data_IF_803677139068
#
_entry.id   IF_803677139068
#
_cell.length_a   1.000
_cell.length_b   1.000
_cell.length_c   1.000
_cell.angle_alpha   90.00
_cell.angle_beta   90.00
_cell.angle_gamma   90.00
#
_symmetry.space_group_name_H-M   'P 1'
#
loop_
_entity.id
_entity.type
_entity.pdbx_description
1 polymer ?
#
# COMPACT_ATOMS: atom_id res chain seq x y z
N UNK A 1 17.03 26.55 1.09
CA UNK A 1 16.24 26.04 1.87
C UNK A 1 16.34 25.26 2.06
N UNK A 2 15.90 24.31 3.76
CA UNK A 2 15.66 23.02 3.93
C UNK A 2 14.18 22.72 2.83
N UNK A 3 14.14 21.38 2.09
CA UNK A 3 13.24 20.45 1.93
C UNK A 3 12.06 20.73 2.49
N UNK A 4 10.74 20.53 2.32
CA UNK A 4 9.72 19.99 3.46
C UNK A 4 9.31 18.68 3.29
N UNK A 5 9.60 18.34 4.39
CA UNK A 5 9.22 16.64 4.49
C UNK A 5 8.02 15.77 4.29
N UNK A 6 8.09 14.93 3.54
CA UNK A 6 6.69 14.21 3.35
C UNK A 6 6.90 12.79 3.97
N UNK A 7 5.78 12.57 4.27
CA UNK A 7 5.87 11.29 5.07
C UNK A 7 5.25 10.46 3.87
N UNK A 8 6.02 9.17 3.13
CA UNK A 8 4.69 8.40 2.54
C UNK A 8 4.77 7.17 3.07
N UNK A 9 3.30 6.63 2.41
CA UNK A 9 3.34 5.73 3.08
C UNK A 9 3.94 4.43 1.99
N UNK A 10 4.81 3.92 2.06
CA UNK A 10 5.86 2.92 0.94
C UNK A 10 5.18 1.42 0.91
N UNK A 11 4.73 0.53 -0.07
CA UNK A 11 4.41 -0.86 0.03
C UNK A 11 5.29 -1.69 -0.64
N UNK A 12 6.79 -0.88 -1.49
CA UNK A 12 7.40 -1.65 -2.02
C UNK A 12 7.43 -1.56 -3.67
N UNK A 13 5.83 -1.53 -4.10
CA UNK A 13 5.37 -1.56 -5.46
C UNK A 13 5.47 -0.56 -6.44
N UNK A 14 5.17 -0.41 -7.87
CA UNK A 14 5.91 0.60 -8.63
C UNK A 14 5.02 2.09 -8.28
N UNK A 15 4.18 2.18 -8.13
CA UNK A 15 3.16 3.25 -7.62
C UNK A 15 3.82 4.02 -6.73
N UNK A 16 4.10 3.20 -5.79
CA UNK A 16 4.78 4.23 -4.62
C UNK A 16 6.76 4.03 -4.73
N UNK A 17 7.15 3.47 -5.43
CA UNK A 17 8.47 3.95 -6.12
C UNK A 17 8.10 4.90 -6.79
N UNK A 18 7.63 5.23 -7.98
CA UNK A 18 7.22 6.61 -8.52
C UNK A 18 6.72 7.64 -7.64
N UNK A 19 6.34 7.28 -7.16
CA UNK A 19 5.96 8.35 -5.91
C UNK A 19 7.28 8.74 -5.12
N UNK A 20 7.91 8.31 -4.89
CA UNK A 20 9.39 8.62 -4.27
C UNK A 20 10.12 9.73 -5.29
N UNK A 21 9.86 8.96 -6.66
CA UNK A 21 11.04 10.06 -7.29
C UNK A 21 10.21 11.61 -7.79
N UNK A 22 8.90 11.11 -8.00
CA UNK A 22 8.16 12.11 -8.04
C UNK A 22 7.89 13.23 -7.19
N UNK A 23 7.72 13.12 -5.87
CA UNK A 23 7.86 13.75 -4.45
C UNK A 23 9.20 14.50 -4.53
N UNK A 24 10.22 14.12 -5.02
CA UNK A 24 11.28 14.50 -4.94
C UNK A 24 11.38 15.55 -6.11
N UNK A 25 11.21 15.31 -7.23
CA UNK A 25 10.97 15.87 -8.22
C UNK A 25 10.43 17.64 -7.90
N UNK A 26 9.00 17.15 -6.86
CA UNK A 26 8.24 18.36 -6.58
C UNK A 26 8.88 19.35 -5.09
N UNK A 27 10.36 18.93 -5.27
CA UNK A 27 11.11 19.57 -4.07
C UNK A 27 11.07 18.92 -2.53
N UNK A 28 10.41 17.94 -2.46
CA UNK A 28 10.07 16.97 -1.19
C UNK A 28 11.17 16.66 -0.88
N UNK A 29 11.26 15.97 0.39
CA UNK A 29 12.21 15.48 1.20
C UNK A 29 11.65 14.24 2.09
N UNK A 30 11.92 13.01 1.18
CA UNK A 30 10.96 11.95 1.28
C UNK A 30 11.37 11.28 2.06
N UNK A 31 10.37 11.10 3.43
CA UNK A 31 10.48 9.54 4.05
C UNK A 31 9.41 8.97 4.18
N UNK A 32 10.00 7.71 3.51
CA UNK A 32 9.22 6.48 3.36
C UNK A 32 8.76 5.47 4.86
N UNK A 33 7.44 5.06 4.92
CA UNK A 33 7.25 4.42 5.93
C UNK A 33 6.86 3.13 5.58
N UNK A 34 7.02 1.84 5.43
CA UNK A 34 7.26 1.02 5.44
C UNK A 34 6.67 -0.01 6.46
N UNK A 35 5.39 -0.89 6.91
CA UNK A 35 5.04 -1.43 7.08
C UNK A 35 4.72 -2.84 7.47
N UNK A 36 5.11 -3.72 8.46
CA UNK A 36 4.98 -5.03 8.60
C UNK A 36 3.57 -5.11 9.69
N UNK A 37 2.57 -5.74 8.77
CA UNK A 37 1.17 -6.01 9.27
C UNK A 37 1.04 -7.42 8.90
N UNK A 38 1.89 -8.27 8.63
CA UNK A 38 1.55 -9.71 8.29
C UNK A 38 1.60 -9.91 6.45
N UNK A 39 2.04 -9.11 5.99
CA UNK A 39 1.76 -9.62 4.68
C UNK A 39 3.04 -10.55 4.15
N UNK A 40 3.68 -11.07 4.72
CA UNK A 40 4.66 -11.78 4.10
C UNK A 40 5.95 -11.82 3.45
N UNK A 41 6.33 -10.57 3.36
CA UNK A 41 7.04 -9.77 2.44
C UNK A 41 8.82 -9.51 3.47
N UNK A 42 9.71 -9.40 2.47
CA UNK A 42 10.25 -8.73 3.65
C UNK A 42 10.60 -6.97 3.56
N UNK A 43 10.49 -6.94 4.73
CA UNK A 43 10.51 -5.57 5.22
C UNK A 43 11.30 -4.21 4.94
N UNK A 44 12.69 -5.10 5.44
CA UNK A 44 14.04 -4.72 5.16
C UNK A 44 14.26 -4.26 3.80
N UNK A 45 14.29 -5.55 2.76
CA UNK A 45 14.36 -4.91 1.56
C UNK A 45 13.48 -3.81 0.81
N UNK A 46 12.41 -4.24 1.39
CA UNK A 46 11.07 -2.64 1.09
C UNK A 46 12.06 -1.89 1.23
N UNK A 47 11.77 -1.66 2.97
CA UNK A 47 12.90 -0.34 3.16
C UNK A 47 13.78 0.08 2.31
N UNK A 48 15.32 -0.68 2.17
CA UNK A 48 16.40 -0.31 1.44
C UNK A 48 15.82 -0.39 0.17
N UNK A 49 15.03 -0.58 -0.87
CA UNK A 49 14.79 0.04 -2.02
C UNK A 49 13.99 1.30 -1.61
N UNK A 50 13.78 1.69 -0.98
CA UNK A 50 12.84 3.14 -0.93
C UNK A 50 13.78 4.23 -0.92
N UNK A 51 15.21 3.90 -0.21
CA UNK A 51 16.39 4.45 -0.15
C UNK A 51 17.00 4.67 -1.56
N UNK A 52 17.09 3.35 -2.14
CA UNK A 52 18.08 3.50 -3.25
C UNK A 52 17.05 3.92 -4.56
N UNK A 53 15.48 4.19 -4.06
CA UNK A 53 14.98 5.01 -5.05
C UNK A 53 15.19 6.62 -5.09
N UNK A 54 15.47 6.81 -3.76
CA UNK A 54 15.97 8.35 -3.38
C UNK A 54 15.01 9.00 -1.81
N UNK A 55 14.78 8.04 -1.42
CA UNK A 55 13.96 8.51 -0.29
C UNK A 55 15.29 8.80 1.11
N UNK A 56 15.20 10.33 1.45
CA UNK A 56 16.15 10.42 2.14
C UNK A 56 16.40 9.49 3.62
N UNK A 57 15.16 8.84 4.32
CA UNK A 57 14.82 8.48 5.13
C UNK A 57 13.68 7.45 4.94
N UNK A 58 14.29 6.12 5.48
CA UNK A 58 13.12 4.95 5.41
C UNK A 58 13.08 4.41 6.58
N UNK A 59 12.15 3.70 7.21
CA UNK A 59 11.73 3.11 8.13
C UNK A 59 10.64 1.94 8.26
N UNK A 60 11.54 0.60 8.33
CA UNK A 60 10.89 -0.59 8.46
C UNK A 60 10.20 -0.82 10.15
N UNK A 61 8.68 -0.86 10.08
CA UNK A 61 7.89 -0.91 11.32
C UNK A 61 7.20 -2.30 11.40
N UNK A 62 7.61 -2.51 12.20
CA UNK A 62 6.82 -3.89 12.38
C UNK A 62 5.49 -3.86 13.57
N UNK A 63 4.23 -3.44 12.63
CA UNK A 63 3.15 -3.67 13.67
C UNK A 63 1.92 -4.86 13.87
N UNK A 64 2.42 -5.83 13.40
CA UNK A 64 1.59 -6.99 13.49
C UNK A 64 1.05 -6.98 15.10
N UNK A 65 1.56 -6.84 15.85
CA UNK A 65 0.55 -6.98 17.51
C UNK A 65 -0.31 -6.46 17.66
N UNK A 66 -0.09 -4.86 17.12
CA UNK A 66 -1.00 -3.80 17.29
C UNK A 66 -2.03 -3.80 16.10
N UNK A 67 -1.68 -4.43 15.04
CA UNK A 67 -3.10 -5.02 14.47
C UNK A 67 -3.71 -5.63 14.75
N UNK A 68 -2.90 -7.13 15.31
CA UNK A 68 -3.62 -7.99 16.11
C UNK A 68 -4.66 -7.50 16.91
N UNK A 69 -4.14 -7.12 18.04
CA UNK A 69 -4.80 -6.81 19.41
C UNK A 69 -5.78 -5.59 19.11
N UNK A 70 -5.65 -4.09 18.03
CA UNK A 70 -6.18 -3.64 18.36
C UNK A 70 -7.35 -3.64 17.02
N UNK A 71 -7.03 -4.30 15.78
CA UNK A 71 -7.76 -3.96 14.80
C UNK A 71 -8.50 -5.73 15.12
N UNK A 72 -7.44 -6.63 14.27
CA UNK A 72 -8.14 -8.38 14.00
C UNK A 72 -9.33 -8.65 15.25
N UNK A 73 -8.46 -8.94 16.48
CA UNK A 73 -8.96 -9.82 17.11
C UNK A 73 -10.54 -8.87 17.84
N UNK A 74 -10.95 -7.60 17.28
CA UNK A 74 -11.59 -6.65 17.74
C UNK A 74 -12.74 -6.83 16.61
N UNK A 75 -12.18 -7.03 15.27
CA UNK A 75 -13.19 -7.56 14.05
C UNK A 75 -13.87 -9.15 14.47
N UNK A 76 -12.58 -9.85 14.98
CA UNK A 76 -13.03 -11.58 15.36
C UNK A 76 -14.55 -11.39 16.04
N UNK A 77 -13.99 -10.60 17.33
CA UNK A 77 -14.94 -10.74 18.37
C UNK A 77 -16.46 -10.21 18.09
N UNK A 78 -15.93 -9.60 17.02
CA UNK A 78 -17.85 -8.65 16.36
C UNK A 78 -18.33 -9.24 15.24
N UNK A 79 -17.54 -10.30 14.84
CA UNK A 79 -18.04 -11.09 13.73
C UNK A 79 -18.32 -10.21 13.13
N UNK A 80 -17.20 -9.02 12.59
CA UNK A 80 -17.27 -8.18 11.53
C UNK A 80 -17.27 -8.52 9.65
N UNK A 81 -18.23 -8.71 8.93
CA UNK A 81 -18.16 -9.08 7.79
C UNK A 81 -18.97 -7.96 7.09
N UNK A 82 -18.66 -7.47 5.90
CA UNK A 82 -19.10 -6.65 4.68
C UNK A 82 -20.07 -7.97 3.80
N UNK A 83 -21.52 -7.27 4.36
CA UNK A 83 -22.03 -8.73 3.36
C UNK A 83 -22.45 -9.89 3.92
N UNK A 84 -22.05 -10.31 4.80
CA UNK A 84 -22.25 -11.23 5.52
C UNK A 84 -20.63 -12.05 4.82
N UNK A 85 -19.73 -11.91 4.18
CA UNK A 85 -18.83 -12.75 3.42
C UNK A 85 -17.39 -12.02 3.10
N UNK A 86 -17.60 -10.99 2.78
CA UNK A 86 -15.95 -10.15 2.93
C UNK A 86 -15.82 -9.69 4.15
N UNK A 87 -14.60 -10.12 5.05
CA UNK A 87 -13.69 -9.96 6.35
C UNK A 87 -13.23 -8.50 5.95
N UNK A 88 -13.11 -7.49 5.14
CA UNK A 88 -12.85 -6.51 5.20
C UNK A 88 -10.95 -6.39 5.45
N UNK A 89 -10.64 -7.30 4.76
CA UNK A 89 -8.65 -7.28 5.09
C UNK A 89 -8.24 -6.19 4.82
N UNK A 90 -8.35 -5.50 3.60
CA UNK A 90 -7.95 -3.71 3.41
C UNK A 90 -8.13 -2.90 4.45
N UNK A 91 -9.74 -2.85 4.64
CA UNK A 91 -10.21 -1.93 5.49
C UNK A 91 -9.91 -1.83 6.83
N UNK A 92 -9.30 -2.73 7.35
CA UNK A 92 -9.21 -3.03 9.13
C UNK A 92 -7.23 -2.31 8.93
N UNK A 93 -6.68 -2.72 7.45
CA UNK A 93 -5.41 -2.29 7.79
C UNK A 93 -5.61 -0.63 7.67
N UNK A 94 -5.89 -0.27 6.96
CA UNK A 94 -5.61 1.26 6.22
C UNK A 94 -5.73 2.37 8.10
N UNK A 95 -6.57 2.28 8.83
CA UNK A 95 -6.56 3.02 9.93
C UNK A 95 -5.35 2.75 10.99
N UNK A 96 -4.38 1.72 10.83
CA UNK A 96 -3.39 1.58 11.78
C UNK A 96 -2.38 2.33 10.79
N UNK A 97 -2.22 1.81 9.53
CA UNK A 97 -1.32 2.88 8.73
C UNK A 97 -1.12 4.02 8.71
N UNK A 98 -2.54 4.63 8.44
CA UNK A 98 -2.33 5.93 8.86
C UNK A 98 -2.25 6.61 10.58
N UNK A 99 -2.14 5.99 11.33
CA UNK A 99 -1.79 6.40 12.71
C UNK A 99 -0.34 6.10 12.51
N UNK A 100 -0.03 5.41 11.94
CA UNK A 100 2.10 5.19 11.76
C UNK A 100 2.51 6.05 11.13
N UNK A 101 1.73 6.52 10.07
CA UNK A 101 1.79 7.69 9.15
C UNK A 101 1.99 9.16 9.94
N UNK A 102 0.92 9.41 10.76
CA UNK A 102 0.97 10.15 11.77
C UNK A 102 1.75 10.78 12.89
N UNK A 103 2.23 9.25 13.64
CA UNK A 103 3.19 9.18 14.62
C UNK A 103 4.47 9.51 13.97
N UNK A 104 4.79 8.50 12.42
CA UNK A 104 6.36 9.02 12.04
C UNK A 104 6.16 10.57 11.61
N UNK A 105 5.19 11.49 11.04
CA UNK A 105 5.40 12.80 10.28
C UNK A 105 5.51 13.70 11.91
N UNK A 106 4.77 13.65 12.98
CA UNK A 106 5.22 13.76 14.24
C UNK A 106 6.82 13.45 14.27
N UNK A 107 7.65 12.38 14.65
CA UNK A 107 8.68 12.37 15.07
C UNK A 107 9.77 13.12 14.20
N UNK A 108 9.25 13.16 12.85
CA UNK A 108 10.20 13.60 11.75
C UNK A 108 10.07 15.07 11.43
N UNK A 109 9.58 15.69 12.22
CA UNK A 109 8.06 16.84 12.05
C UNK A 109 8.44 17.52 10.24
N UNK A 110 7.63 16.36 9.65
CA UNK A 110 6.98 15.93 8.58
C UNK A 110 5.57 17.14 9.00
N UNK A 111 4.91 17.88 7.75
CA UNK A 111 3.79 18.77 7.42
C UNK A 111 2.85 18.01 6.63
N UNK A 112 3.06 17.18 6.06
CA UNK A 112 2.91 16.06 4.83
C UNK A 112 2.68 14.87 4.89
N UNK A 113 1.86 14.04 4.47
CA UNK A 113 1.97 12.54 4.36
C UNK A 113 1.08 12.39 3.10
N UNK A 114 1.95 11.73 2.76
CA UNK A 114 1.45 10.63 0.90
C UNK A 114 1.32 9.59 1.26
N UNK A 115 0.16 9.02 0.12
CA UNK A 115 0.00 7.74 -0.47
C UNK A 115 -0.45 7.72 -1.35
N UNK A 116 -0.21 6.32 -2.37
CA UNK A 116 -0.23 6.11 -3.39
C UNK A 116 -1.86 5.11 -3.61
N UNK A 117 -2.74 5.48 -2.97
CA UNK A 117 -4.68 5.59 -3.52
C UNK A 117 -4.65 6.24 -4.89
N UNK A 118 -5.15 5.19 -5.84
CA UNK A 118 -5.76 5.90 -6.60
C UNK A 118 -7.36 6.70 -6.05
N UNK A 119 -7.69 7.43 -7.50
CA UNK A 119 -9.32 7.86 -7.32
C UNK A 119 -10.20 6.92 -6.63
N UNK A 120 -10.14 5.59 -7.23
CA UNK A 120 -10.84 5.25 -7.31
C UNK A 120 -11.18 3.84 -5.98
N UNK A 121 -11.96 3.77 -5.23
CA UNK A 121 -12.76 2.66 -3.93
C UNK A 121 -12.55 3.69 -3.16
N UNK A 122 -12.66 2.89 -1.89
CA UNK A 122 -12.74 3.71 -0.16
C UNK A 122 -11.58 3.68 0.45
N UNK A 123 -9.91 3.06 -0.21
CA UNK A 123 -9.09 3.02 1.03
C UNK A 123 -8.01 4.73 0.71
N UNK A 124 -8.36 5.25 -0.57
CA UNK A 124 -8.22 6.98 -0.01
C UNK A 124 -8.90 7.92 0.96
N UNK A 125 -10.24 7.35 1.00
CA UNK A 125 -11.37 8.01 2.39
C UNK A 125 -10.53 7.35 3.79
N UNK A 126 -10.23 6.06 3.44
CA UNK A 126 -9.41 5.54 4.92
C UNK A 126 -8.44 6.27 5.14
N UNK A 127 -7.62 6.59 4.56
CA UNK A 127 -6.56 6.92 5.05
C UNK A 127 -6.49 8.70 5.04
N UNK A 128 -7.05 9.56 4.21
CA UNK A 128 -7.43 10.57 4.50
C UNK A 128 -8.29 10.92 6.16
N UNK A 129 -9.23 10.63 6.25
CA UNK A 129 -10.44 10.77 7.44
C UNK A 129 -9.64 10.15 8.44
N UNK A 130 -8.78 9.14 8.88
CA UNK A 130 -7.98 8.85 9.63
C UNK A 130 -6.77 10.06 10.18
N UNK A 131 -5.89 10.49 9.01
CA UNK A 131 -5.08 10.87 9.02
C UNK A 131 -6.07 12.46 9.55
N UNK A 132 -6.73 13.29 9.03
CA UNK A 132 -7.21 13.59 9.68
C UNK A 132 -8.14 13.99 11.23
N UNK A 133 -8.64 13.08 11.25
CA UNK A 133 -9.00 12.70 12.82
C UNK A 133 -7.88 12.45 13.79
N UNK A 134 -6.49 11.86 13.55
CA UNK A 134 -5.69 11.84 13.98
C UNK A 134 -4.90 13.40 14.16
N UNK A 135 -4.25 13.97 13.49
CA UNK A 135 -3.83 15.24 13.45
C UNK A 135 -4.67 15.97 11.94
N UNK A 136 -5.02 17.21 12.53
CA UNK A 136 -6.47 17.87 10.87
C UNK A 136 -4.94 18.93 10.58
N UNK A 137 -3.57 19.42 11.45
CA UNK A 137 -2.84 20.03 10.70
C UNK A 137 -2.05 19.64 9.70
N UNK A 138 -2.25 18.01 9.08
CA UNK A 138 -1.44 17.62 8.12
C UNK A 138 -1.80 17.39 7.12
N UNK A 139 -1.12 18.03 6.21
CA UNK A 139 -1.65 17.77 4.55
C UNK A 139 -1.66 16.47 3.94
N UNK A 140 -2.72 16.50 3.45
CA UNK A 140 -2.45 14.98 2.47
C UNK A 140 -1.92 14.74 1.39
N UNK A 141 -1.19 14.53 0.56
CA UNK A 141 -1.16 14.60 -1.33
C UNK A 141 -1.33 13.05 -1.18
N UNK A 142 -1.72 12.52 -2.52
CA UNK A 142 -1.80 11.32 -3.28
C UNK A 142 -1.28 11.64 -4.87
N UNK A 143 0.44 11.53 -5.06
CA UNK A 143 0.40 11.33 -6.47
C UNK A 143 0.15 10.50 -7.22
N UNK A 144 -0.57 9.85 -6.62
CA UNK A 144 -0.97 8.57 -8.44
C UNK A 144 -2.64 9.45 -8.50
N UNK A 145 -3.05 9.89 -7.50
CA UNK A 145 -4.46 11.12 -8.13
C UNK A 145 -4.03 12.40 -8.76
N UNK A 146 -2.89 12.83 -8.49
CA UNK A 146 -2.29 14.42 -9.36
C UNK A 146 -1.88 14.11 -11.12
N UNK A 147 -1.12 12.75 -10.72
CA UNK A 147 -0.58 12.84 -11.94
C UNK A 147 -1.60 11.99 -13.21
N UNK A 148 -1.99 11.14 -12.70
CA UNK A 148 -3.48 10.54 -13.71
C UNK A 148 -2.66 9.88 -14.45
N UNK A 149 -1.94 9.18 -14.98
CA UNK A 149 -0.98 8.65 -15.71
C UNK A 149 -1.51 6.97 -15.94
N UNK A 150 -1.39 6.85 -17.40
CA UNK A 150 -1.43 5.08 -17.19
C UNK A 150 -0.31 4.79 -16.57
N UNK A 151 -0.88 3.06 -17.02
CA UNK A 151 0.31 2.36 -16.27
C UNK A 151 1.40 2.30 -17.32
N UNK A 152 1.45 2.09 -18.94
CA UNK A 152 2.66 2.82 -19.32
C UNK A 152 3.66 4.09 -19.15
N UNK A 153 2.90 5.09 -18.68
CA UNK A 153 3.20 5.92 -18.49
C UNK A 153 4.18 6.25 -16.94
N UNK A 154 3.48 5.30 -16.51
CA UNK A 154 4.13 5.27 -15.08
C UNK A 154 5.37 4.37 -15.04
N UNK A 155 5.29 3.51 -15.87
CA UNK A 155 6.68 2.77 -16.48
C UNK A 155 7.69 3.92 -17.14
N UNK A 156 7.01 4.17 -18.21
CA UNK A 156 7.95 5.18 -19.12
C UNK A 156 8.91 6.24 -18.38
N UNK A 157 8.29 6.42 -16.83
CA UNK A 157 8.22 7.76 -16.13
C UNK A 157 9.72 7.00 -15.48
N UNK A 158 9.14 5.89 -14.64
CA UNK A 158 10.20 4.80 -13.85
C UNK A 158 11.59 4.63 -14.27
N UNK A 159 11.65 4.21 -15.99
CA UNK A 159 12.46 3.90 -16.94
C UNK A 159 13.70 5.45 -16.87
N UNK A 160 12.87 6.38 -17.24
CA UNK A 160 13.63 7.40 -17.44
C UNK A 160 14.37 8.25 -15.87
N UNK A 161 13.84 7.84 -15.29
CA UNK A 161 14.20 7.66 -13.37
C UNK A 161 15.24 7.03 -12.96
N UNK A 162 15.63 6.01 -13.57
CA UNK A 162 16.15 4.73 -13.01
C UNK A 162 15.35 4.29 -11.69
N UNK A 163 13.80 4.23 -11.67
CA UNK A 163 13.31 3.74 -10.84
C UNK A 163 13.22 2.40 -10.94
N UNK A 164 13.52 1.26 -9.77
CA UNK A 164 13.40 -0.10 -10.16
C UNK A 164 12.03 -0.88 -10.39
N UNK A 165 11.68 -1.36 -11.56
CA UNK A 165 10.84 -1.85 -11.76
C UNK A 165 10.52 -3.03 -11.54
N UNK A 166 8.96 -3.78 -10.32
CA UNK A 166 9.32 -4.79 -10.63
C UNK A 166 9.50 -5.92 -11.60
N UNK A 167 9.96 -7.27 -11.24
CA UNK A 167 9.74 -7.97 -11.89
C UNK A 167 8.34 -8.77 -12.89
N UNK A 168 7.67 -9.01 -12.12
CA UNK A 168 6.35 -9.30 -11.94
C UNK A 168 5.34 -8.15 -12.46
N UNK A 169 5.98 -7.76 -13.36
CA UNK A 169 4.75 -6.59 -13.99
C UNK A 169 3.85 -6.50 -14.92
N UNK A 170 3.73 -8.30 -15.83
CA UNK A 170 2.83 -9.03 -16.57
C UNK A 170 1.64 -9.15 -15.42
N UNK A 171 1.93 -9.64 -14.25
CA UNK A 171 0.96 -9.76 -13.13
C UNK A 171 0.10 -8.90 -13.11
N UNK A 172 -1.79 -9.43 -13.81
CA UNK A 172 -2.77 -8.50 -13.61
C UNK A 172 -2.99 -7.86 -12.53
N UNK A 173 -2.90 -8.84 -11.09
CA UNK A 173 -3.64 -8.92 -10.40
C UNK A 173 -2.64 -8.11 -9.34
N UNK A 174 -3.95 -7.54 -8.21
CA UNK A 174 -3.26 -6.93 -7.42
C UNK A 174 -2.86 -7.38 -5.80
N UNK A 175 -2.66 -7.75 -5.21
CA UNK A 175 -3.03 -8.95 -3.70
C UNK A 175 -2.57 -7.69 -2.81
N UNK A 176 -3.62 -7.43 -1.98
CA UNK A 176 -3.79 -7.12 -0.34
C UNK A 176 -3.93 -8.34 0.36
N UNK A 177 -2.57 -8.67 1.25
CA UNK A 177 -2.89 -9.41 2.32
C UNK A 177 -2.40 -9.18 3.53
N UNK A 178 -2.33 -9.79 5.21
CA UNK A 178 -2.23 -9.02 6.20
C UNK A 178 -2.52 -10.50 6.92
N UNK A 179 -1.97 -10.13 8.56
CA UNK A 179 -2.79 -11.25 9.15
C UNK A 179 -3.70 -11.46 9.55
N UNK A 180 -4.90 -10.88 9.02
CA UNK A 180 -6.57 -11.05 8.95
C UNK A 180 -6.68 -11.26 7.39
N UNK A 181 -5.92 -11.63 6.82
CA UNK A 181 -6.66 -12.83 5.16
C UNK A 181 -6.16 -11.93 3.86
N UNK A 182 -6.77 -12.23 3.11
CA UNK A 182 -5.88 -11.73 1.75
C UNK A 182 -7.24 -11.50 0.75
N UNK A 183 -6.76 -10.69 -0.36
CA UNK A 183 -7.60 -10.19 -1.09
C UNK A 183 -7.09 -10.17 -2.75
N UNK A 184 -7.65 -10.62 -3.84
CA UNK A 184 -6.79 -10.47 -5.09
C UNK A 184 -8.35 -9.84 -5.77
N UNK A 185 -7.86 -8.39 -6.26
CA UNK A 185 -8.13 -7.53 -7.04
C UNK A 185 -7.53 -7.61 -8.65
N UNK A 186 -8.27 -6.63 -9.23
CA UNK A 186 -7.62 -6.37 -10.59
C UNK A 186 -7.89 -7.45 -11.67
N UNK A 187 -7.74 -6.87 -12.83
CA UNK A 187 -7.38 -7.75 -14.12
C UNK A 187 -8.92 -8.09 -14.41
N UNK A 188 -8.69 -9.89 -15.44
CA UNK A 188 -10.29 -10.36 -15.21
C UNK A 188 -10.94 -10.40 -14.37
N UNK A 189 -10.85 -9.98 -12.78
CA UNK A 189 -11.45 -10.42 -11.90
C UNK A 189 -12.27 -9.01 -11.96
N UNK A 190 -12.23 -8.01 -12.45
CA UNK A 190 -12.62 -6.60 -12.49
C UNK A 190 -14.50 -7.02 -13.72
N UNK A 191 -14.10 -8.01 -13.87
CA UNK A 191 -15.54 -8.39 -14.92
C UNK A 191 -16.59 -9.53 -13.70
N UNK A 192 -17.82 -8.82 -13.36
CA UNK A 192 -18.58 -9.76 -12.36
C UNK A 192 -19.18 -11.24 -12.79
N UNK A 193 -19.41 -11.06 -14.21
CA UNK A 193 -19.73 -12.10 -15.39
C UNK A 193 -18.66 -13.24 -15.23
N UNK A 194 -17.37 -12.87 -15.33
CA UNK A 194 -16.15 -13.75 -15.50
C UNK A 194 -15.76 -14.77 -14.31
N UNK A 195 -15.51 -15.92 -14.90
CA UNK A 195 -15.01 -16.85 -13.73
C UNK A 195 -13.84 -16.63 -13.48
N UNK A 196 -12.97 -16.30 -12.42
CA UNK A 196 -11.45 -16.06 -12.06
C UNK A 196 -11.12 -17.23 -12.51
N UNK A 197 -10.07 -16.45 -13.36
CA UNK A 197 -9.27 -17.94 -14.00
C UNK A 197 -7.90 -18.32 -13.30
N UNK A 198 -7.37 -19.62 -13.56
CA UNK A 198 -6.59 -20.39 -12.48
C UNK A 198 -5.16 -19.35 -12.09
N UNK A 199 -4.77 -18.42 -12.54
CA UNK A 199 -3.68 -17.71 -12.81
C UNK A 199 -3.74 -16.49 -11.16
N UNK A 200 -5.51 -16.13 -11.09
CA UNK A 200 -5.93 -15.24 -9.54
C UNK A 200 -5.47 -17.06 -8.26
N UNK A 201 -5.22 -18.06 -8.15
CA UNK A 201 -5.06 -18.88 -7.20
C UNK A 201 -3.73 -18.68 -7.16
N UNK A 202 -2.82 -18.35 -6.39
CA UNK A 202 -1.40 -18.20 -6.43
C UNK A 202 -0.95 -18.93 -5.04
N UNK A 203 -2.25 -19.54 -3.80
CA UNK A 203 -1.97 -19.87 -2.79
C UNK A 203 -2.35 -21.71 -2.94
N UNK A 204 -2.87 -22.11 -3.81
CA UNK A 204 -3.10 -23.37 -4.52
C UNK A 204 -3.28 -24.06 -5.42
N UNK A 205 -2.60 -25.16 -5.62
CA UNK A 205 -2.43 -25.61 -7.12
C UNK A 205 -4.27 -25.44 -8.10
N UNK A 206 -3.70 -25.30 -9.12
CA UNK A 206 -5.42 -25.34 -10.10
C UNK A 206 -5.67 -26.59 -9.81
N UNK A 207 -6.91 -26.66 -10.78
CA UNK A 207 -7.52 -28.29 -10.75
C UNK A 207 -6.74 -29.17 -11.64
N UNK A 208 -6.18 -28.65 -12.86
CA UNK A 208 -5.40 -29.54 -13.35
C UNK A 208 -4.10 -30.41 -12.73
N UNK A 209 -3.75 -29.74 -11.63
CA UNK A 209 -2.59 -30.27 -10.95
C UNK A 209 -3.19 -31.00 -9.07
N UNK A 210 -4.01 -31.23 -9.35
CA UNK A 210 -5.24 -31.58 -7.98
C UNK A 210 -4.77 -33.25 -8.24
N UNK A 211 -4.19 -33.96 -7.29
CA UNK A 211 -3.86 -35.76 -7.80
C UNK A 211 -5.31 -35.99 -7.45
N UNK A 212 -5.74 -37.14 -8.62
CA UNK A 212 -6.67 -37.51 -8.67
C UNK A 212 -6.66 -38.93 -7.17
N UNK A 213 -7.74 -38.90 -6.70
CA UNK A 213 -8.40 -39.77 -5.69
C UNK A 213 -8.23 -41.70 -6.13
#
# INVERSE_FOLDING_TARGET
>A
MMKEKVVLAYSGGLDTSVSVQWLTDQGYDVVACCLDIGEGKDIQAIRDKALMVGASQSYAIDAKEEFLQDFALIALQGNTFYENSYPLVSALSRPLIAKKLVELAQQTNAKTIAHGCTGKGNDQVRFEVAIAALDPTLKVIAPVRQWQWSREEEIAYAQANDVPIPADLDNPYSIDQNLWGRACECGALEDPWATPPEGAYDLTNGLSNTPDN
#
